data_IF_849217307347
#
_entry.id   IF_849217307347
#
_cell.length_a   1.000
_cell.length_b   1.000
_cell.length_c   1.000
_cell.angle_alpha   90.00
_cell.angle_beta   90.00
_cell.angle_gamma   90.00
#
_symmetry.space_group_name_H-M   'P 1'
#
loop_
_entity.id
_entity.type
_entity.pdbx_description
1 polymer ?
#
# COMPACT_ATOMS: atom_id res chain seq x y z
N UNK A 1 -23.03 16.40 -2.56
CA UNK A 1 -22.93 16.03 -3.98
C UNK A 1 -23.11 14.50 -3.84
N UNK A 2 -24.44 13.86 -4.43
CA UNK A 2 -24.92 12.84 -4.44
C UNK A 2 -23.93 11.57 -4.94
N UNK A 3 -23.40 11.08 -4.37
CA UNK A 3 -22.04 9.67 -5.10
C UNK A 3 -23.05 8.41 -4.76
N UNK A 4 -23.90 8.59 -5.33
CA UNK A 4 -24.78 7.06 -5.49
C UNK A 4 -25.03 7.15 -6.72
N UNK A 5 -23.82 6.27 -7.70
CA UNK A 5 -23.90 5.68 -8.92
C UNK A 5 -23.64 4.50 -8.55
N UNK A 6 -24.78 3.43 -9.20
CA UNK A 6 -24.63 1.90 -9.25
C UNK A 6 -22.88 1.42 -10.01
N UNK A 7 -22.36 0.41 -10.16
CA UNK A 7 -21.99 0.24 -11.21
C UNK A 7 -22.65 -0.02 -12.28
N UNK A 8 -22.27 0.82 -13.55
CA UNK A 8 -22.36 0.55 -15.17
C UNK A 8 -21.05 -0.59 -15.28
N UNK A 9 -21.57 -1.28 -16.00
CA UNK A 9 -20.67 -2.32 -16.34
C UNK A 9 -20.32 -1.33 -17.69
N UNK A 10 -19.33 -0.85 -17.54
CA UNK A 10 -18.13 -0.25 -18.64
C UNK A 10 -17.22 -0.60 -19.58
N UNK A 11 -17.78 -1.88 -20.15
CA UNK A 11 -17.24 -2.83 -21.44
C UNK A 11 -17.13 -2.12 -22.07
N UNK A 12 -16.97 -0.57 -22.71
CA UNK A 12 -16.52 0.15 -23.68
C UNK A 12 -14.64 0.36 -24.12
N UNK A 13 -14.61 0.03 -22.98
CA UNK A 13 -13.29 0.55 -23.00
C UNK A 13 -12.43 -1.04 -23.48
N UNK A 14 -12.37 -1.70 -22.86
CA UNK A 14 -11.99 -3.40 -23.00
C UNK A 14 -11.09 -3.79 -22.26
N UNK A 15 -10.88 -3.01 -20.98
CA UNK A 15 -9.92 -2.95 -19.82
C UNK A 15 -10.01 -4.52 -19.19
N UNK A 16 -9.01 -5.33 -18.97
CA UNK A 16 -9.43 -6.49 -18.25
C UNK A 16 -9.15 -6.70 -16.94
N UNK A 17 -9.99 -6.37 -15.94
CA UNK A 17 -9.67 -6.79 -14.53
C UNK A 17 -10.46 -7.64 -14.12
N UNK A 18 -9.09 -8.53 -13.64
CA UNK A 18 -9.72 -9.74 -12.68
C UNK A 18 -9.90 -9.28 -11.59
N UNK A 19 -11.38 -9.55 -11.12
CA UNK A 19 -11.89 -9.65 -9.59
C UNK A 19 -12.07 -11.02 -8.70
N UNK A 20 -10.67 -10.50 -7.88
CA UNK A 20 -10.40 -11.62 -6.64
C UNK A 20 -10.73 -11.48 -5.30
N UNK A 21 -11.62 -10.23 -5.05
CA UNK A 21 -12.44 -9.88 -3.93
C UNK A 21 -12.84 -11.29 -3.41
N UNK A 22 -12.42 -11.73 -1.96
CA UNK A 22 -13.19 -12.56 -1.01
C UNK A 22 -13.97 -12.11 0.05
N UNK A 23 -15.13 -12.42 0.86
CA UNK A 23 -15.84 -11.75 1.46
C UNK A 23 -15.17 -11.86 3.01
N UNK A 24 -14.06 -11.60 2.97
CA UNK A 24 -13.00 -11.82 4.39
C UNK A 24 -11.78 -11.44 4.26
N UNK A 25 -11.18 -10.56 2.92
CA UNK A 25 -10.06 -10.01 2.60
C UNK A 25 -8.91 -9.05 3.92
N UNK A 26 -9.14 -9.54 4.86
CA UNK A 26 -8.27 -8.78 6.71
C UNK A 26 -7.71 -10.34 6.82
N UNK A 27 -6.33 -9.70 7.37
CA UNK A 27 -5.91 -10.54 8.60
C UNK A 27 -6.55 -11.56 9.22
N UNK A 28 -7.63 -10.90 9.87
CA UNK A 28 -8.23 -11.61 10.35
C UNK A 28 -9.42 -12.26 10.15
N UNK A 29 -9.92 -12.71 8.93
CA UNK A 29 -10.59 -13.47 8.33
C UNK A 29 -11.88 -12.55 8.56
N UNK A 30 -12.34 -11.83 8.94
CA UNK A 30 -13.43 -10.97 9.61
C UNK A 30 -14.08 -9.95 8.27
N UNK A 31 -15.02 -9.95 8.37
CA UNK A 31 -15.78 -8.52 7.13
C UNK A 31 -14.90 -7.07 8.65
N UNK A 32 -15.01 -6.01 7.65
CA UNK A 32 -14.46 -4.50 7.24
C UNK A 32 -15.43 -4.17 8.92
N UNK A 33 -16.96 -4.16 8.81
CA UNK A 33 -17.95 -4.21 9.94
C UNK A 33 -17.62 -5.01 11.22
N UNK A 34 -16.71 -6.32 11.21
CA UNK A 34 -16.83 -6.85 12.72
C UNK A 34 -15.75 -6.50 12.73
N UNK A 35 -14.49 -5.58 12.25
CA UNK A 35 -13.03 -5.28 12.33
C UNK A 35 -13.40 -3.52 13.12
N UNK A 36 -14.06 -3.26 13.09
CA UNK A 36 -14.62 -1.81 13.60
C UNK A 36 -14.84 -2.50 14.78
N UNK A 37 -16.01 -2.89 15.08
CA UNK A 37 -16.59 -3.58 15.88
C UNK A 37 -16.05 -3.72 17.21
N UNK A 38 -14.88 -4.51 17.22
CA UNK A 38 -14.11 -5.66 17.69
C UNK A 38 -12.90 -4.22 18.23
N UNK A 39 -12.57 -3.71 17.52
CA UNK A 39 -11.58 -2.52 17.81
C UNK A 39 -12.26 -1.22 17.98
N UNK A 40 -13.28 -1.02 17.99
CA UNK A 40 -14.15 0.49 18.62
C UNK A 40 -14.47 -0.02 19.85
N UNK A 41 -14.65 -1.24 20.05
CA UNK A 41 -15.28 -2.20 21.50
C UNK A 41 -13.93 -1.80 22.92
N UNK A 42 -12.52 -1.78 22.23
CA UNK A 42 -11.15 -1.64 22.83
C UNK A 42 -10.51 -3.18 23.05
N UNK A 43 -9.68 -3.06 23.41
CA UNK A 43 -9.05 -4.12 24.57
C UNK A 43 -8.34 -3.89 25.42
N UNK A 44 -8.18 -4.89 26.59
CA UNK A 44 -7.49 -4.61 27.51
C UNK A 44 -5.92 -3.90 28.04
N UNK A 45 -5.23 -4.16 26.41
CA UNK A 45 -4.44 -3.41 26.05
C UNK A 45 -4.51 -1.78 26.46
N UNK A 46 -3.86 -1.36 26.90
CA UNK A 46 -3.43 0.02 27.13
C UNK A 46 -2.27 0.37 26.41
N UNK A 47 -2.29 1.62 25.01
CA UNK A 47 -1.00 1.79 24.69
C UNK A 47 -1.15 3.41 25.07
N UNK A 48 -0.07 4.02 25.00
CA UNK A 48 0.28 4.92 25.58
C UNK A 48 1.46 6.20 24.61
N UNK A 49 1.56 7.30 24.29
CA UNK A 49 2.58 8.42 23.91
C UNK A 49 2.55 9.55 24.32
N UNK A 50 3.37 9.64 25.44
CA UNK A 50 3.90 11.10 25.49
C UNK A 50 4.35 12.44 24.90
N UNK A 51 3.93 13.29 24.75
CA UNK A 51 3.52 14.37 23.89
C UNK A 51 4.69 14.98 24.35
N UNK A 52 5.10 16.31 23.54
CA UNK A 52 6.11 17.22 23.41
C UNK A 52 6.15 17.76 24.84
N UNK A 53 4.85 18.38 25.18
CA UNK A 53 4.56 19.18 26.36
C UNK A 53 4.30 18.50 27.72
N UNK A 54 4.53 17.51 27.57
CA UNK A 54 4.62 16.50 29.16
C UNK A 54 3.16 15.54 28.75
N UNK A 55 2.47 15.92 28.16
CA UNK A 55 0.84 15.16 28.34
C UNK A 55 1.10 13.63 27.94
N UNK A 56 -0.07 13.18 27.93
CA UNK A 56 0.18 11.92 28.14
C UNK A 56 -0.97 11.47 27.26
N UNK A 57 -1.10 11.00 26.01
CA UNK A 57 -2.23 10.27 25.44
C UNK A 57 -2.29 8.25 25.14
N UNK A 58 -3.42 8.45 26.31
CA UNK A 58 -3.57 6.94 26.56
C UNK A 58 -4.20 6.37 25.40
N UNK A 59 -4.53 5.33 24.99
CA UNK A 59 -5.91 4.45 24.01
C UNK A 59 -5.67 3.23 23.86
N UNK A 60 -7.06 2.64 23.93
CA UNK A 60 -7.36 1.14 23.91
C UNK A 60 -8.39 0.74 22.51
N UNK A 61 -8.63 1.93 21.95
CA UNK A 61 -9.54 1.73 21.07
C UNK A 61 -9.04 2.11 19.22
N UNK A 62 -9.74 1.71 18.64
CA UNK A 62 -9.02 1.75 17.61
C UNK A 62 -10.20 2.10 16.29
N UNK A 63 -10.13 2.54 14.91
CA UNK A 63 -10.87 2.30 13.80
C UNK A 63 -9.31 2.01 12.89
N UNK A 64 -9.72 0.50 12.02
CA UNK A 64 -9.09 0.10 10.71
C UNK A 64 -8.93 1.00 10.23
N UNK A 65 -7.47 0.94 9.95
CA UNK A 65 -7.18 2.29 8.77
C UNK A 65 -7.43 1.95 7.13
N UNK A 66 -8.09 1.36 6.75
CA UNK A 66 -8.99 0.47 5.71
C UNK A 66 -10.17 1.33 5.35
N UNK A 67 -10.69 1.91 6.39
CA UNK A 67 -12.41 2.43 6.47
C UNK A 67 -11.89 3.91 5.90
N UNK A 68 -10.08 4.33 6.04
CA UNK A 68 -10.05 5.58 5.27
C UNK A 68 -10.18 6.03 3.60
N UNK A 69 -10.03 4.65 3.17
CA UNK A 69 -9.94 4.91 1.59
C UNK A 69 -10.96 4.44 0.84
N UNK A 70 -12.60 3.99 2.24
CA UNK A 70 -13.16 3.85 1.64
C UNK A 70 -13.88 5.24 1.04
N UNK A 71 -15.45 4.98 0.18
CA UNK A 71 -16.02 6.32 -0.46
C UNK A 71 -15.12 7.10 -1.35
N UNK A 72 -14.94 8.61 -0.83
CA UNK A 72 -14.14 10.18 -1.76
C UNK A 72 -12.53 9.31 -0.74
N UNK A 73 -12.15 8.47 -0.07
CA UNK A 73 -10.98 8.28 0.80
C UNK A 73 -9.83 8.20 -0.21
N UNK A 74 -9.95 7.55 -1.31
CA UNK A 74 -9.03 7.74 -2.27
C UNK A 74 -8.21 8.95 -2.97
N UNK A 75 -9.22 9.50 -3.71
CA UNK A 75 -9.15 10.54 -3.83
C UNK A 75 -8.27 11.97 -2.83
N UNK A 76 -9.46 11.92 -1.81
CA UNK A 76 -8.89 13.06 -0.78
C UNK A 76 -7.41 12.45 -0.08
N UNK A 77 -6.86 11.20 -0.02
CA UNK A 77 -5.31 10.56 -0.05
C UNK A 77 -4.83 11.34 -1.22
N UNK A 78 -4.84 10.91 -2.27
CA UNK A 78 -4.36 11.56 -3.68
C UNK A 78 -4.44 13.39 -3.69
N UNK A 79 -4.94 14.09 -3.14
CA UNK A 79 -5.12 15.58 -2.79
C UNK A 79 -4.14 15.97 -1.61
N UNK A 80 -4.14 14.57 -0.64
CA UNK A 80 -2.66 14.41 0.54
C UNK A 80 -1.42 14.66 -0.30
N UNK A 81 -1.15 13.26 -1.16
CA UNK A 81 -0.19 13.26 -1.51
C UNK A 81 0.31 14.28 -2.81
N UNK A 82 -0.25 15.48 -3.04
CA UNK A 82 -0.12 16.34 -3.68
C UNK A 82 0.41 17.70 -3.00
N UNK A 83 0.28 17.18 -1.59
CA UNK A 83 0.27 18.51 -1.02
C UNK A 83 2.11 18.82 -0.49
N UNK A 84 2.42 19.91 -0.89
CA UNK A 84 3.99 20.43 -0.46
C UNK A 84 4.57 20.00 0.78
N UNK A 85 3.85 19.62 1.91
CA UNK A 85 4.42 19.33 2.67
C UNK A 85 4.07 17.96 2.74
N UNK A 86 3.57 16.98 2.20
CA UNK A 86 3.69 15.28 2.08
C UNK A 86 4.76 14.78 1.39
N UNK A 87 6.03 14.98 2.12
CA UNK A 87 7.20 14.49 0.43
C UNK A 87 7.42 13.35 0.62
N UNK A 88 6.50 12.09 1.42
CA UNK A 88 6.95 11.18 1.14
C UNK A 88 7.10 10.69 -0.68
N UNK A 89 5.45 10.77 -1.28
CA UNK A 89 5.32 10.65 -2.06
C UNK A 89 6.28 11.52 -3.36
N UNK A 90 7.01 12.52 -3.45
CA UNK A 90 7.93 13.46 -3.93
C UNK A 90 9.51 12.43 -3.76
N UNK A 91 9.68 12.07 -2.90
CA UNK A 91 11.34 11.59 -2.44
C UNK A 91 11.01 10.14 -2.97
N UNK A 92 9.85 9.34 -2.92
CA UNK A 92 10.06 7.93 -3.41
C UNK A 92 9.69 8.02 -4.54
N UNK A 93 9.47 9.08 -5.58
CA UNK A 93 8.67 9.31 -7.14
C UNK A 93 10.48 10.02 -7.44
N UNK A 94 11.02 10.86 -6.90
CA UNK A 94 12.82 11.22 -6.93
C UNK A 94 13.21 10.02 -7.77
N UNK A 95 13.41 8.94 -6.76
CA UNK A 95 13.92 7.48 -7.21
C UNK A 95 13.89 6.99 -8.77
N UNK A 96 12.81 6.73 -9.06
CA UNK A 96 12.16 6.16 -10.00
C UNK A 96 12.78 7.33 -11.38
N UNK A 97 12.36 8.80 -10.68
CA UNK A 97 13.12 10.09 -11.99
C UNK A 97 14.78 9.29 -12.24
N UNK A 98 15.09 9.24 -11.07
CA UNK A 98 16.66 9.01 -11.26
C UNK A 98 17.29 7.53 -12.01
N UNK A 99 16.34 6.42 -10.99
CA UNK A 99 16.60 5.22 -11.70
C UNK A 99 16.24 4.08 -12.33
N UNK A 100 14.93 4.54 -12.93
CA UNK A 100 13.70 3.76 -13.54
C UNK A 100 14.46 3.28 -14.81
N UNK A 101 15.61 3.95 -15.56
CA UNK A 101 16.01 2.81 -16.96
C UNK A 101 17.39 1.14 -15.79
N UNK A 102 17.78 1.62 -14.53
CA UNK A 102 18.19 0.71 -14.32
C UNK A 102 17.35 -0.33 -14.01
N UNK A 103 16.45 0.25 -13.08
CA UNK A 103 15.63 -0.61 -12.16
C UNK A 103 14.57 -1.56 -13.49
N UNK A 104 14.50 -0.83 -14.82
CA UNK A 104 13.48 -1.92 -15.64
C UNK A 104 14.87 -2.74 -15.94
N UNK A 105 16.20 -2.62 -16.50
CA UNK A 105 17.32 -2.94 -17.01
C UNK A 105 17.36 -4.59 -16.08
N UNK A 106 17.21 -4.10 -14.63
CA UNK A 106 17.72 -5.41 -13.62
C UNK A 106 16.35 -6.34 -13.77
N UNK A 107 15.13 -5.94 -13.26
CA UNK A 107 13.98 -6.51 -13.64
C UNK A 107 13.33 -7.34 -14.93
N UNK A 108 14.34 -6.77 -16.16
CA UNK A 108 14.00 -7.00 -16.99
C UNK A 108 14.69 -8.42 -17.85
N UNK A 109 16.09 -8.84 -16.69
CA UNK A 109 17.17 -10.02 -17.10
C UNK A 109 18.18 -9.01 -17.94
N UNK A 110 18.50 -7.70 -18.43
CA UNK A 110 18.89 -7.07 -19.71
C UNK A 110 20.58 -6.61 -19.07
N UNK A 111 20.58 -6.38 -17.37
CA UNK A 111 21.82 -6.07 -16.87
C UNK A 111 22.78 -7.85 -16.90
N UNK A 112 23.81 -7.21 -17.58
CA UNK A 112 24.70 -8.59 -17.12
C UNK A 112 25.71 -7.89 -16.29
N UNK A 113 25.95 -8.09 -14.69
CA UNK A 113 26.98 -7.20 -13.76
C UNK A 113 27.98 -8.14 -13.75
N UNK A 114 28.98 -7.47 -14.61
CA UNK A 114 30.33 -7.68 -14.62
C UNK A 114 30.94 -7.23 -13.73
N UNK A 115 31.62 -6.96 -12.86
CA UNK A 115 32.52 -6.26 -11.66
C UNK A 115 33.58 -5.51 -12.72
N UNK A 116 32.81 -4.08 -12.40
CA UNK A 116 34.59 -2.88 -13.35
C UNK A 116 34.10 -2.49 -14.60
N UNK A 117 33.18 -2.78 -15.75
CA UNK A 117 32.63 -1.93 -16.64
C UNK A 117 31.26 -2.12 -17.20
N UNK A 118 30.40 -1.04 -17.09
CA UNK A 118 29.06 -0.87 -17.31
C UNK A 118 29.26 -1.18 -19.13
N UNK A 119 29.24 -2.49 -19.53
CA UNK A 119 28.88 -2.29 -20.70
C UNK A 119 27.36 -2.99 -21.09
N UNK A 120 26.24 -1.80 -21.42
CA UNK A 120 24.85 -1.52 -21.72
C UNK A 120 24.76 -2.20 -23.22
N UNK A 121 24.22 -3.77 -23.05
CA UNK A 121 23.70 -4.40 -24.17
C UNK A 121 22.50 -4.39 -24.41
N UNK A 122 22.15 -3.38 -25.40
CA UNK A 122 20.42 -3.42 -25.90
C UNK A 122 19.66 -4.72 -26.56
N UNK A 123 19.60 -5.55 -25.82
CA UNK A 123 18.91 -6.67 -26.49
C UNK A 123 17.64 -6.78 -26.37
N UNK A 124 17.08 -6.58 -27.98
CA UNK A 124 15.47 -6.57 -28.17
C UNK A 124 14.85 -7.29 -27.49
N UNK A 125 15.26 -8.01 -26.53
CA UNK A 125 14.56 -9.23 -26.38
C UNK A 125 13.22 -8.76 -24.80
N UNK A 126 13.05 -7.97 -24.25
CA UNK A 126 11.72 -7.62 -23.44
C UNK A 126 10.98 -7.45 -24.60
N UNK A 127 9.50 -8.70 -25.14
CA UNK A 127 8.71 -8.78 -25.88
C UNK A 127 7.86 -9.50 -24.61
N UNK A 128 6.32 -8.51 -24.65
CA UNK A 128 5.66 -9.17 -23.32
C UNK A 128 5.89 -9.14 -22.20
N UNK A 129 5.64 -7.77 -21.44
CA UNK A 129 5.84 -7.06 -20.17
C UNK A 129 4.00 -7.39 -20.09
N UNK A 130 3.73 -7.48 -18.62
CA UNK A 130 2.36 -7.51 -18.16
C UNK A 130 2.06 -7.05 -16.65
N UNK A 131 1.89 -5.55 -17.01
CA UNK A 131 1.98 -4.87 -15.98
C UNK A 131 0.57 -5.17 -15.20
N UNK A 132 0.04 -5.54 -14.11
CA UNK A 132 -1.07 -5.78 -13.47
C UNK A 132 -1.14 -4.76 -12.08
N UNK A 133 -2.10 -3.98 -12.39
CA UNK A 133 -2.40 -2.71 -11.13
C UNK A 133 -3.33 -3.59 -10.39
N UNK A 134 -3.10 -3.10 -9.11
CA UNK A 134 -3.84 -3.50 -7.82
C UNK A 134 -4.53 -2.84 -7.10
N UNK A 135 -5.45 -2.92 -7.21
CA UNK A 135 -6.83 -2.17 -6.09
C UNK A 135 -7.84 -2.83 -5.37
N UNK A 136 -8.56 -2.18 -3.97
CA UNK A 136 -9.41 -2.60 -3.28
C UNK A 136 -10.62 -2.29 -4.34
N UNK A 137 -11.29 -0.96 -4.62
CA UNK A 137 -11.99 -0.25 -5.30
C UNK A 137 -12.16 -0.64 -6.51
N UNK A 138 -12.91 -1.59 -7.16
CA UNK A 138 -13.15 -1.38 -8.99
C UNK A 138 -13.34 -0.20 -9.62
N UNK A 139 -14.12 0.48 -9.28
CA UNK A 139 -13.93 1.55 -9.81
C UNK A 139 -12.94 2.56 -9.98
N UNK A 140 -11.81 2.69 -8.79
CA UNK A 140 -10.70 3.44 -8.65
C UNK A 140 -9.59 2.34 -9.66
N UNK A 141 -9.50 1.29 -9.74
CA UNK A 141 -8.70 0.75 -10.68
C UNK A 141 -8.79 0.85 -11.97
N UNK A 142 -10.51 0.78 -12.48
CA UNK A 142 -10.64 1.03 -13.67
C UNK A 142 -9.99 2.50 -13.97
N UNK A 143 -10.53 3.35 -13.31
CA UNK A 143 -10.55 5.29 -13.51
C UNK A 143 -8.96 5.24 -13.93
N UNK A 144 -8.10 4.26 -13.23
CA UNK A 144 -6.61 4.23 -13.39
C UNK A 144 -5.78 4.00 -14.42
N UNK A 145 -6.60 2.84 -14.78
CA UNK A 145 -5.97 2.22 -15.64
C UNK A 145 -6.50 2.56 -17.07
N UNK A 146 -7.80 3.63 -16.97
CA UNK A 146 -7.91 4.18 -18.22
C UNK A 146 -7.36 5.94 -18.28
N UNK A 147 -6.78 6.21 -17.44
CA UNK A 147 -6.08 7.15 -17.13
C UNK A 147 -4.54 7.19 -17.70
N UNK A 148 -4.04 5.66 -17.29
CA UNK A 148 -2.64 5.35 -17.52
C UNK A 148 -2.64 5.10 -19.33
N UNK A 149 -4.06 4.24 -19.71
CA UNK A 149 -3.70 4.56 -21.26
C UNK A 149 -4.26 5.88 -21.83
N UNK A 150 -4.79 6.71 -21.50
CA UNK A 150 -4.80 8.01 -22.29
C UNK A 150 -3.23 8.78 -22.46
N UNK A 151 -2.50 8.79 -21.35
CA UNK A 151 -1.50 9.54 -20.75
C UNK A 151 -0.04 8.40 -21.82
N UNK A 152 -0.60 7.40 -21.91
CA UNK A 152 0.38 6.48 -22.65
C UNK A 152 0.00 5.41 -23.61
N UNK A 153 -0.64 5.87 -25.17
CA UNK A 153 -1.30 5.34 -25.23
C UNK A 153 -0.24 4.29 -26.09
N UNK A 154 0.98 4.11 -26.17
CA UNK A 154 1.76 3.05 -26.15
C UNK A 154 1.51 1.51 -25.25
N UNK A 155 1.21 1.97 -24.41
CA UNK A 155 0.08 0.25 -23.98
C UNK A 155 -0.91 0.06 -24.02
N UNK A 156 -0.49 -1.48 -24.49
CA UNK A 156 -1.51 -2.35 -24.52
C UNK A 156 -2.88 -2.63 -23.75
N UNK A 157 -4.02 -2.55 -23.80
CA UNK A 157 -4.97 -2.90 -23.09
C UNK A 157 -5.19 -4.60 -23.01
N UNK A 158 -4.79 -5.41 -22.15
CA UNK A 158 -4.95 -6.63 -22.20
C UNK A 158 -4.05 -7.02 -23.11
N UNK A 159 -4.48 -8.07 -23.97
CA UNK A 159 -3.67 -9.03 -25.15
C UNK A 159 -2.64 -8.10 -25.70
N UNK A 160 -1.04 -8.60 -25.82
CA UNK A 160 -0.28 -8.20 -26.66
C UNK A 160 -0.03 -8.43 -28.63
N UNK A 161 -1.49 -9.47 -28.43
CA UNK A 161 -1.95 -9.99 -30.25
C UNK A 161 -2.03 -8.48 -30.58
N UNK A 162 -3.06 -7.52 -30.44
CA UNK A 162 -3.71 -6.49 -30.44
C UNK A 162 -2.84 -5.47 -30.90
N UNK A 163 -1.34 -5.21 -30.24
CA UNK A 163 -0.55 -4.27 -31.20
C UNK A 163 0.57 -4.88 -31.15
N UNK A 164 1.49 -4.86 -32.23
CA UNK A 164 2.96 -5.37 -32.31
C UNK A 164 4.12 -4.67 -31.90
N UNK A 165 3.76 -3.48 -31.94
CA UNK A 165 4.76 -2.09 -31.26
C UNK A 165 5.05 -1.72 -29.89
N UNK A 166 4.01 -2.53 -29.60
CA UNK A 166 4.19 -2.33 -27.96
C UNK A 166 4.31 -3.84 -27.41
N UNK A 167 5.50 -4.16 -26.50
CA UNK A 167 6.13 -4.86 -25.34
C UNK A 167 5.08 -5.03 -24.19
N UNK A 168 4.09 -3.62 -23.93
CA UNK A 168 3.66 -3.78 -22.76
C UNK A 168 2.21 -3.90 -22.40
N UNK A 169 1.83 -4.97 -22.20
CA UNK A 169 0.01 -4.64 -21.69
C UNK A 169 -0.18 -4.48 -20.40
N UNK A 170 -0.70 -3.77 -20.02
CA UNK A 170 -1.81 -3.41 -18.74
C UNK A 170 -3.16 -4.23 -18.35
N UNK A 171 -3.89 -4.90 -17.26
CA UNK A 171 -4.64 -5.38 -16.71
C UNK A 171 -4.70 -5.00 -15.44
N UNK A 172 -6.01 -5.05 -14.16
CA UNK A 172 -6.46 -4.86 -13.28
C UNK A 172 -6.52 -6.02 -12.59
N UNK A 173 -6.24 -5.61 -11.41
CA UNK A 173 -6.73 -7.05 -10.44
C UNK A 173 -7.30 -6.64 -9.02
N UNK A 174 -8.45 -6.70 -8.83
CA UNK A 174 -9.39 -6.18 -8.33
C UNK A 174 -9.36 -7.17 -6.66
N UNK A 175 -8.78 -6.77 -5.68
CA UNK A 175 -8.74 -7.36 -4.29
C UNK A 175 -8.25 -6.67 -3.41
N UNK A 176 -7.97 -7.51 -1.87
CA UNK A 176 -6.98 -7.17 -0.73
C UNK A 176 -5.39 -7.59 -1.31
N UNK A 177 -4.88 -7.26 -0.31
CA UNK A 177 -3.22 -7.79 -0.40
C UNK A 177 -3.54 -9.77 -0.22
N UNK A 178 -4.38 -10.02 0.65
CA UNK A 178 -4.58 -11.36 1.23
C UNK A 178 -5.23 -11.89 0.05
N UNK A 179 -6.03 -11.66 -1.03
CA UNK A 179 -6.61 -12.03 -2.06
C UNK A 179 -5.80 -12.51 -2.89
N UNK A 180 -4.74 -11.25 -2.82
CA UNK A 180 -3.76 -11.41 -4.11
C UNK A 180 -2.60 -12.25 -3.77
N UNK A 181 -2.13 -12.40 -2.70
CA UNK A 181 -1.95 -13.69 -1.86
C UNK A 181 -2.20 -14.78 -2.73
N UNK A 182 -3.53 -15.03 -2.02
CA UNK A 182 -4.08 -16.06 -2.61
C UNK A 182 -3.94 -16.67 -3.96
N UNK A 183 -5.16 -15.86 -4.94
CA UNK A 183 -4.37 -15.51 -6.41
C UNK A 183 -3.08 -15.64 -6.38
N UNK A 184 -2.40 -15.57 -6.31
CA UNK A 184 -0.72 -15.42 -7.21
C UNK A 184 -0.29 -17.03 -6.36
N UNK A 185 -0.65 -17.58 -5.15
CA UNK A 185 -0.06 -18.65 -4.53
C UNK A 185 -0.77 -19.99 -5.66
N UNK A 186 -1.72 -19.89 -6.50
CA UNK A 186 -2.57 -20.70 -6.76
C UNK A 186 -2.44 -20.67 -8.15
N UNK A 187 -1.36 -19.83 -8.78
CA UNK A 187 -1.00 -19.78 -10.14
C UNK A 187 -1.38 -18.99 -10.67
N UNK A 188 -2.23 -17.93 -10.10
CA UNK A 188 -2.77 -16.29 -11.05
C UNK A 188 -1.57 -15.63 -11.58
N UNK A 189 -2.15 -15.11 -12.42
CA UNK A 189 -0.93 -14.61 -13.27
C UNK A 189 -0.76 -15.54 -14.58
N UNK A 190 -1.48 -15.78 -15.58
CA UNK A 190 -0.91 -16.61 -16.48
C UNK A 190 -0.71 -15.79 -17.73
N UNK A 191 0.23 -16.63 -18.64
CA UNK A 191 0.50 -16.12 -20.16
C UNK A 191 -0.84 -16.48 -21.36
N UNK A 192 -1.31 -15.61 -21.80
CA UNK A 192 -2.53 -15.88 -22.59
C UNK A 192 -2.76 -16.53 -23.68
N UNK A 193 -1.52 -16.58 -24.27
CA UNK A 193 -0.82 -17.66 -25.07
C UNK A 193 -1.22 -19.09 -25.06
N UNK A 194 -1.43 -19.71 -23.72
CA UNK A 194 -1.57 -20.62 -24.14
C UNK A 194 -2.32 -21.52 -23.15
N UNK A 195 -2.91 -20.29 -22.16
CA UNK A 195 -4.08 -21.10 -21.27
C UNK A 195 -3.45 -22.12 -19.94
N UNK A 196 -2.09 -21.84 -20.31
CA UNK A 196 -1.19 -23.41 -19.56
C UNK A 196 -0.56 -22.53 -18.26
N UNK A 197 -0.52 -23.04 -16.68
CA UNK A 197 0.52 -22.58 -16.31
C UNK A 197 1.63 -22.72 -16.76
N UNK A 198 2.44 -21.29 -16.08
CA UNK A 198 3.43 -21.11 -17.44
C UNK A 198 4.83 -21.52 -16.65
N UNK A 199 4.90 -22.67 -17.72
CA UNK A 199 6.07 -23.04 -17.72
C UNK A 199 6.56 -22.87 -19.25
N UNK A 200 7.03 -21.40 -19.53
CA UNK A 200 8.01 -21.37 -20.55
C UNK A 200 9.06 -21.88 -20.90
N UNK A 201 8.84 -22.81 -21.74
CA UNK A 201 10.27 -22.72 -22.92
C UNK A 201 11.47 -22.47 -21.93
N UNK A 202 12.29 -23.29 -20.78
CA UNK A 202 13.47 -23.04 -20.33
C UNK A 202 13.62 -21.79 -20.02
N UNK A 203 13.16 -20.15 -19.82
CA UNK A 203 13.30 -19.34 -19.22
C UNK A 203 12.11 -19.18 -18.80
N UNK A 204 12.12 -19.13 -17.06
CA UNK A 204 11.31 -19.04 -15.89
C UNK A 204 10.51 -17.54 -15.99
N UNK A 205 9.30 -17.62 -15.86
CA UNK A 205 8.71 -16.33 -15.81
C UNK A 205 8.94 -16.03 -14.83
N UNK A 206 9.32 -14.43 -14.90
CA UNK A 206 9.65 -13.76 -13.12
C UNK A 206 8.37 -13.08 -12.98
N UNK A 207 8.39 -12.61 -11.80
CA UNK A 207 7.41 -11.40 -11.38
C UNK A 207 8.02 -10.85 -11.04
N UNK A 208 7.93 -9.27 -10.56
CA UNK A 208 7.92 -8.53 -9.62
C UNK A 208 6.91 -8.00 -8.97
N UNK A 209 7.00 -8.09 -7.45
CA UNK A 209 5.97 -7.85 -6.36
C UNK A 209 6.58 -6.05 -6.03
N UNK A 210 5.64 -5.18 -6.44
CA UNK A 210 6.16 -3.65 -6.35
C UNK A 210 5.23 -3.36 -4.86
N UNK A 211 5.55 -2.83 -3.77
CA UNK A 211 4.92 -2.32 -2.77
C UNK A 211 5.75 -0.76 -2.27
N UNK A 212 4.77 -0.04 -2.50
CA UNK A 212 5.16 1.56 -2.96
C UNK A 212 4.33 2.10 -1.91
N UNK A 213 4.82 3.77 -1.79
CA UNK A 213 4.46 4.52 -0.33
C UNK A 213 3.92 4.29 0.86
N UNK A 214 5.35 3.50 0.97
CA UNK A 214 5.82 2.98 2.76
C UNK A 214 5.00 2.11 3.71
N UNK A 215 3.54 1.90 2.81
CA UNK A 215 2.48 1.61 3.15
C UNK A 215 2.99 0.38 4.01
N UNK A 216 3.76 -0.52 3.93
CA UNK A 216 3.93 -1.76 4.19
C UNK A 216 4.69 -1.43 5.92
N UNK A 217 5.39 0.19 6.69
CA UNK A 217 5.61 0.05 7.56
C UNK A 217 4.28 1.16 8.36
N UNK A 218 3.48 0.44 7.75
CA UNK A 218 2.45 0.93 9.10
C UNK A 218 2.41 -0.36 10.07
N UNK A 219 3.16 -1.19 10.27
CA UNK A 219 3.47 -2.28 10.87
C UNK A 219 4.74 -2.27 11.27
N UNK A 220 4.39 -2.55 12.83
CA UNK A 220 5.73 -2.90 13.42
C UNK A 220 6.77 -3.59 12.73
N UNK A 221 8.05 -3.63 13.21
CA UNK A 221 9.07 -4.02 12.56
C UNK A 221 8.48 -6.06 12.68
N UNK A 222 8.39 -6.45 13.61
CA UNK A 222 8.59 -7.71 13.68
C UNK A 222 6.84 -8.76 12.76
N UNK A 223 6.10 -7.42 12.87
CA UNK A 223 4.92 -7.70 12.51
C UNK A 223 4.95 -7.73 11.03
N UNK A 224 5.69 -6.84 10.19
CA UNK A 224 5.88 -6.50 8.97
C UNK A 224 7.16 -7.47 8.48
N UNK A 225 7.81 -8.43 9.59
CA UNK A 225 8.28 -9.42 8.86
C UNK A 225 7.35 -10.77 9.02
N UNK A 226 6.69 -11.17 9.54
CA UNK A 226 5.93 -12.32 9.39
C UNK A 226 5.02 -12.47 8.77
N UNK A 227 4.30 -10.98 8.22
CA UNK A 227 3.83 -10.99 6.73
C UNK A 227 4.71 -11.62 5.84
N UNK A 228 5.69 -10.31 5.30
CA UNK A 228 6.50 -10.54 4.13
C UNK A 228 7.10 -12.61 4.21
N UNK A 229 7.38 -12.75 5.18
CA UNK A 229 7.27 -14.29 5.81
C UNK A 229 6.49 -14.87 4.67
N UNK A 230 4.98 -15.12 4.85
CA UNK A 230 4.24 -15.88 4.17
C UNK A 230 4.51 -15.31 2.41
N UNK A 231 4.95 -14.49 1.71
CA UNK A 231 5.11 -14.45 0.68
C UNK A 231 6.22 -15.29 -0.14
N UNK A 232 7.13 -16.03 1.05
CA UNK A 232 8.57 -16.31 0.76
C UNK A 232 8.36 -17.73 1.54
N UNK A 233 7.10 -18.39 1.65
CA UNK A 233 7.04 -19.52 3.17
C UNK A 233 5.61 -19.88 1.67
N UNK A 234 4.59 -19.49 1.15
CA UNK A 234 3.42 -19.91 1.14
C UNK A 234 3.59 -20.12 -0.63
N UNK A 235 5.05 -19.84 -1.25
CA UNK A 235 5.30 -20.45 -2.71
C UNK A 235 4.83 -19.02 -3.76
N UNK A 236 4.54 -17.87 -3.10
CA UNK A 236 4.55 -16.72 -3.73
C UNK A 236 5.44 -16.21 -4.63
N UNK A 237 6.41 -16.16 -4.00
CA UNK A 237 7.74 -15.51 -4.44
C UNK A 237 8.56 -17.02 -4.95
N UNK A 238 8.99 -17.22 -5.69
CA UNK A 238 9.31 -18.42 -6.03
C UNK A 238 11.17 -17.90 -6.61
N UNK A 239 11.97 -18.54 -6.45
CA UNK A 239 13.00 -18.31 -6.77
C UNK A 239 13.63 -17.49 -8.65
N UNK A 240 14.09 -16.17 -8.86
CA UNK A 240 14.22 -15.56 -9.58
C UNK A 240 12.67 -14.48 -9.60
N UNK A 241 11.69 -14.73 -8.73
CA UNK A 241 10.84 -13.60 -8.55
C UNK A 241 11.73 -12.47 -7.61
N UNK A 242 11.12 -10.99 -8.05
CA UNK A 242 11.72 -9.88 -7.04
C UNK A 242 10.34 -9.43 -6.36
N UNK A 243 10.82 -8.34 -5.13
CA UNK A 243 10.28 -7.63 -4.70
C UNK A 243 10.41 -6.32 -4.60
N UNK A 244 9.89 -5.65 -4.95
CA UNK A 244 10.55 -4.14 -4.94
C UNK A 244 9.90 -3.17 -3.69
N UNK A 245 10.24 -2.56 -2.57
CA UNK A 245 9.57 -1.98 -1.43
C UNK A 245 10.39 -0.63 -1.19
N UNK A 246 9.35 0.65 -1.23
CA UNK A 246 9.34 1.38 -0.67
C UNK A 246 9.24 1.63 0.26
N UNK A 247 10.20 2.28 1.27
CA UNK A 247 10.30 2.20 2.94
C UNK A 247 10.61 3.98 2.83
N UNK A 248 9.87 4.51 3.77
CA UNK A 248 10.26 6.26 4.31
C UNK A 248 10.58 5.84 5.65
N UNK A 249 11.91 6.12 5.49
CA UNK A 249 13.35 6.25 6.21
C UNK A 249 13.54 7.81 6.63
N UNK A 250 12.99 9.01 6.73
CA UNK A 250 12.91 9.85 7.21
C UNK A 250 12.93 9.89 8.73
N UNK A 251 14.00 10.86 9.23
CA UNK A 251 14.36 10.83 10.47
C UNK A 251 14.06 12.65 10.96
N UNK A 252 13.78 13.88 9.93
CA UNK A 252 13.24 14.85 10.09
C UNK A 252 11.92 14.67 10.44
N UNK A 253 11.99 14.97 11.87
CA UNK A 253 10.72 15.14 12.65
C UNK A 253 9.36 16.49 12.64
N UNK A 254 10.19 16.93 12.36
CA UNK A 254 9.77 18.73 11.67
C UNK A 254 8.78 18.30 10.40
N UNK A 255 9.72 17.64 10.18
CA UNK A 255 9.60 17.57 8.09
C UNK A 255 8.38 16.24 8.19
N UNK A 256 8.45 15.10 9.48
CA UNK A 256 7.51 14.22 9.42
C UNK A 256 5.92 15.03 10.27
N UNK A 257 6.39 15.69 10.74
CA UNK A 257 4.75 16.58 11.94
C UNK A 257 4.17 16.88 10.41
N UNK A 258 4.88 18.12 9.96
CA UNK A 258 4.52 18.50 8.71
C UNK A 258 3.31 17.59 7.85
N UNK A 259 4.20 16.80 7.15
CA UNK A 259 3.59 16.14 6.58
C UNK A 259 1.78 15.00 6.63
N UNK A 260 2.12 15.35 8.19
CA UNK A 260 0.79 14.62 8.95
C UNK A 260 -0.23 15.71 9.69
N UNK A 261 0.02 17.10 9.34
CA UNK A 261 -0.70 18.08 10.75
C UNK A 261 -2.00 17.70 10.94
N UNK A 262 -2.46 18.18 11.81
CA UNK A 262 -3.27 18.63 12.86
C UNK A 262 -4.09 19.19 12.14
N UNK A 263 -3.70 20.47 11.84
CA UNK A 263 -4.06 21.72 11.44
C UNK A 263 -4.10 21.52 9.77
N UNK A 264 -4.02 20.30 9.16
CA UNK A 264 -4.33 20.22 7.63
C UNK A 264 -5.42 20.16 7.42
N UNK A 265 -6.65 21.06 6.48
CA UNK A 265 -7.81 20.37 5.99
C UNK A 265 -7.93 19.42 5.23
N UNK A 266 -6.84 18.76 4.60
CA UNK A 266 -6.94 17.99 3.30
C UNK A 266 -6.78 16.77 4.35
N UNK A 267 -5.90 16.62 5.45
CA UNK A 267 -6.30 15.40 6.53
C UNK A 267 -7.55 15.51 7.27
N UNK A 268 -7.94 16.27 7.74
CA UNK A 268 -9.31 17.15 8.52
C UNK A 268 -10.63 15.99 7.38
N UNK A 269 -10.62 16.15 6.40
CA UNK A 269 -11.49 15.77 4.97
C UNK A 269 -11.51 14.48 5.07
N UNK A 270 -9.78 13.86 4.72
CA UNK A 270 -9.87 12.69 4.54
C UNK A 270 -10.57 11.61 6.13
N UNK A 271 -10.20 12.22 6.84
CA UNK A 271 -10.37 11.11 8.57
C UNK A 271 -12.08 11.35 8.95
N UNK A 272 -12.85 12.83 8.42
CA UNK A 272 -14.08 12.87 8.50
C UNK A 272 -15.40 11.75 7.45
N UNK A 273 -13.97 11.91 6.55
CA UNK A 273 -14.65 10.45 5.56
C UNK A 273 -14.76 9.16 5.64
N UNK A 274 -13.85 8.84 6.67
CA UNK A 274 -13.77 7.72 7.06
C UNK A 274 -14.39 7.22 8.18
N UNK A 275 -14.60 8.48 9.33
CA UNK A 275 -15.40 8.49 10.45
C UNK A 275 -17.11 8.40 9.98
N UNK A 276 -17.00 8.61 8.69
CA UNK A 276 -18.83 9.02 8.27
C UNK A 276 -18.88 7.53 7.26
N UNK A 277 -17.92 7.14 7.24
CA UNK A 277 -17.93 5.58 6.36
C UNK A 277 -18.13 4.57 7.32
N UNK A 278 -17.32 5.23 8.27
CA UNK A 278 -17.36 3.77 9.55
C UNK A 278 -18.50 3.36 10.17
N UNK A 279 -19.30 4.93 10.25
CA UNK A 279 -20.89 5.19 10.80
C UNK A 279 -21.67 3.78 10.17
N UNK A 280 -21.87 4.68 8.78
CA UNK A 280 -22.71 3.80 7.92
C UNK A 280 -22.45 2.59 8.05
N UNK A 281 -21.08 2.30 7.99
CA UNK A 281 -20.83 0.53 7.87
C UNK A 281 -21.45 -0.29 8.63
N UNK A 282 -20.95 0.48 10.22
CA UNK A 282 -21.72 -0.32 11.31
C UNK A 282 -23.16 0.12 11.53
N UNK A 283 -24.22 0.89 10.91
CA UNK A 283 -25.01 1.39 11.49
C UNK A 283 -25.29 2.45 12.48
N UNK A 284 -24.45 3.66 12.96
CA UNK A 284 -24.81 4.03 13.90
C UNK A 284 -23.71 5.43 13.25
N UNK A 285 -24.50 6.69 13.64
CA UNK A 285 -24.19 8.11 12.91
C UNK A 285 -23.88 8.44 14.10
N UNK A 286 -23.49 8.32 15.66
CA UNK A 286 -22.89 8.65 16.73
C UNK A 286 -21.41 8.63 16.64
N UNK A 287 -20.94 7.84 15.68
CA UNK A 287 -19.24 7.79 15.04
C UNK A 287 -19.25 9.00 14.04
N UNK A 288 -19.77 9.66 13.47
CA UNK A 288 -19.63 10.06 12.03
C UNK A 288 -19.08 12.11 12.56
N UNK A 289 -19.67 12.36 13.70
CA UNK A 289 -19.44 14.23 13.90
C UNK A 289 -18.59 14.38 14.92
N UNK A 290 -18.14 15.73 15.19
CA UNK A 290 -17.55 15.83 16.08
C UNK A 290 -16.37 15.41 16.96
N UNK A 291 -15.36 15.17 15.66
CA UNK A 291 -13.91 14.39 16.50
C UNK A 291 -13.00 15.77 15.94
N UNK A 292 -12.75 15.62 16.92
CA UNK A 292 -10.99 16.46 16.63
C UNK A 292 -9.79 15.26 16.15
N UNK A 293 -9.58 15.50 15.41
CA UNK A 293 -8.05 15.38 14.26
C UNK A 293 -7.02 15.40 15.22
N UNK A 294 -6.00 14.26 15.53
CA UNK A 294 -5.01 14.36 16.74
C UNK A 294 -3.38 13.79 16.07
N UNK A 295 -2.92 14.16 15.76
CA UNK A 295 -1.54 13.69 15.08
C UNK A 295 -0.16 13.64 15.34
N UNK A 296 0.48 12.59 15.69
CA UNK A 296 1.76 12.59 16.97
C UNK A 296 2.97 12.19 16.54
N UNK A 297 3.77 12.22 16.61
CA UNK A 297 4.73 11.64 16.44
C UNK A 297 5.41 10.78 17.90
N UNK A 298 5.96 9.79 17.80
CA UNK A 298 5.94 8.83 18.39
C UNK A 298 8.01 8.11 18.54
N UNK A 299 8.78 8.93 19.41
CA UNK A 299 10.49 9.32 19.11
C UNK A 299 10.79 7.95 19.94
N UNK A 300 10.04 7.29 20.79
CA UNK A 300 10.12 5.99 21.40
C UNK A 300 10.69 4.98 19.97
N UNK A 301 9.16 5.05 19.40
CA UNK A 301 8.84 3.99 18.23
C UNK A 301 9.23 4.46 16.68
N UNK A 302 9.65 5.74 17.07
CA UNK A 302 10.33 6.40 15.50
C UNK A 302 9.22 5.92 14.62
N UNK A 303 7.79 6.77 14.87
CA UNK A 303 6.12 6.61 13.66
C UNK A 303 5.54 7.25 13.99
N UNK A 304 4.42 8.34 13.19
CA UNK A 304 3.71 8.91 13.03
C UNK A 304 2.34 8.13 13.49
N UNK A 305 1.74 8.70 14.62
CA UNK A 305 0.30 8.50 14.92
C UNK A 305 -0.86 9.35 14.49
N UNK A 306 -1.74 8.43 14.48
CA UNK A 306 -3.17 9.26 14.10
C UNK A 306 -4.62 9.35 14.82
N UNK A 307 -4.99 9.80 15.60
CA UNK A 307 -6.39 9.60 16.29
C UNK A 307 -7.13 10.32 15.88
N UNK A 308 -8.44 9.98 16.67
CA UNK A 308 -9.33 10.83 16.96
C UNK A 308 -9.86 11.25 18.21
N UNK A 309 -9.90 12.42 18.95
CA UNK A 309 -10.07 12.27 19.87
C UNK A 309 -11.53 13.03 20.35
N UNK A 310 -12.35 12.45 20.97
CA UNK A 310 -14.24 12.93 21.26
C UNK A 310 -14.14 14.12 22.42
N UNK A 311 -15.12 14.83 21.93
CA UNK A 311 -14.70 16.04 22.35
C UNK A 311 -16.35 16.38 23.32
N UNK A 312 -16.89 15.10 23.34
CA UNK A 312 -18.20 14.36 24.31
C UNK A 312 -18.10 13.58 24.73
N UNK A 313 -19.22 12.71 25.80
CA UNK A 313 -19.57 11.61 25.63
C UNK A 313 -20.25 10.91 25.05
N UNK A 314 -19.86 10.02 24.22
CA UNK A 314 -20.45 9.32 23.31
C UNK A 314 -20.41 7.74 23.50
N UNK A 315 -22.29 7.67 22.90
CA UNK A 315 -22.07 6.21 23.49
C UNK A 315 -23.01 5.76 21.74
N UNK A 316 -21.62 4.35 21.18
CA UNK A 316 -21.86 4.21 19.97
C UNK A 316 -22.49 3.00 20.55
N UNK A 317 -23.62 2.24 19.62
CA UNK A 317 -24.54 1.23 19.84
C UNK A 317 -24.42 1.56 21.28
N UNK A 318 -25.63 0.16 21.60
CA UNK A 318 -26.08 0.36 22.79
C UNK A 318 -25.19 -0.38 24.01
N UNK A 319 -24.05 -0.40 23.71
CA UNK A 319 -22.64 -1.27 24.95
C UNK A 319 -21.15 -0.41 24.54
N UNK A 320 -21.22 0.75 23.65
CA UNK A 320 -19.48 1.01 23.55
C UNK A 320 -19.62 2.59 23.89
N UNK A 321 -19.23 2.79 25.44
CA UNK A 321 -19.04 4.38 26.02
C UNK A 321 -17.53 4.53 25.55
N UNK A 322 -17.71 6.05 25.11
CA UNK A 322 -16.65 6.59 24.76
C UNK A 322 -16.82 8.30 25.44
N UNK A 323 -15.46 8.16 26.43
CA UNK A 323 -15.51 9.58 27.18
C UNK A 323 -15.18 10.78 26.18
N UNK A 324 -15.56 11.89 26.88
CA UNK A 324 -15.31 12.95 26.33
C UNK A 324 -13.48 12.92 26.77
N UNK A 325 -12.68 13.48 25.88
CA UNK A 325 -11.51 13.44 25.27
C UNK A 325 -10.39 12.33 25.38
N UNK A 326 -11.77 11.06 25.37
CA UNK A 326 -10.80 9.98 25.13
C UNK A 326 -10.35 9.67 23.46
N UNK A 327 -9.43 9.13 22.88
CA UNK A 327 -8.64 8.90 22.17
C UNK A 327 -8.91 7.98 21.34
N UNK A 328 -9.05 8.08 20.07
CA UNK A 328 -9.31 6.09 19.14
C UNK A 328 -8.26 6.43 17.85
N UNK A 329 -7.25 5.51 18.34
CA UNK A 329 -5.92 5.15 16.91
C UNK A 329 -7.37 5.08 15.65
N UNK A 330 -6.79 5.87 14.66
CA UNK A 330 -7.28 5.28 13.16
C UNK A 330 -5.73 4.74 12.77
N UNK A 331 -4.29 5.35 12.79
CA UNK A 331 -3.62 4.65 11.78
C UNK A 331 -2.06 5.29 12.69
N UNK A 332 -0.71 4.31 12.03
CA UNK A 332 0.60 4.93 12.22
C UNK A 332 1.40 4.49 11.23
N UNK A 333 2.32 4.70 11.18
CA UNK A 333 3.45 4.92 10.67
C UNK A 333 4.64 5.12 10.79
N UNK A 334 5.39 3.90 10.78
CA UNK A 334 6.77 3.55 10.97
C UNK A 334 7.54 4.26 10.24
N UNK A 335 8.53 4.87 10.82
CA UNK A 335 9.34 5.63 9.87
C UNK A 335 10.75 4.68 10.17
N UNK A 336 11.05 3.52 9.18
CA UNK A 336 12.41 2.68 9.09
C UNK A 336 13.72 3.21 9.45
N UNK A 337 14.98 2.69 10.04
CA UNK A 337 15.96 2.74 9.91
C UNK A 337 16.29 1.80 9.01
N UNK A 338 17.41 1.79 8.40
CA UNK A 338 17.63 1.13 7.23
C UNK A 338 18.23 -0.24 7.98
N UNK A 339 18.32 -0.02 9.54
CA UNK A 339 19.12 -1.21 9.76
C UNK A 339 17.67 -2.44 9.80
N UNK A 340 16.11 -1.48 10.71
CA UNK A 340 15.19 -2.01 10.81
C UNK A 340 14.86 -2.42 9.53
N UNK A 341 15.02 -2.37 8.39
CA UNK A 341 14.45 -2.54 7.06
C UNK A 341 15.52 -3.84 6.42
N UNK A 342 16.46 -3.75 6.66
CA UNK A 342 17.31 -5.11 6.65
C UNK A 342 16.64 -6.38 7.50
N UNK A 343 16.96 -5.81 8.94
CA UNK A 343 16.11 -7.04 9.96
C UNK A 343 15.22 -7.41 9.48
N UNK A 344 13.82 -6.74 9.13
CA UNK A 344 12.90 -7.02 8.32
C UNK A 344 12.88 -8.26 7.29
N UNK A 345 13.48 -7.40 6.20
CA UNK A 345 14.14 -8.56 5.24
C UNK A 345 14.87 -10.13 5.77
N UNK A 346 15.90 -9.77 6.42
CA UNK A 346 16.49 -10.88 6.64
C UNK A 346 15.49 -12.21 7.49
N UNK A 347 14.72 -11.48 8.38
CA UNK A 347 14.39 -12.36 9.09
C UNK A 347 12.84 -13.05 8.04
N UNK A 348 12.38 -12.07 7.13
CA UNK A 348 11.56 -12.74 5.95
C UNK A 348 11.90 -13.58 4.96
N UNK A 349 13.26 -14.01 5.09
CA UNK A 349 13.90 -14.93 4.24
C UNK A 349 13.46 -14.01 2.77
N UNK A 350 14.02 -12.84 3.13
CA UNK A 350 14.36 -11.85 1.63
C UNK A 350 16.30 -11.48 2.19
N UNK A 351 16.68 -11.00 0.86
CA UNK A 351 18.03 -11.06 0.36
C UNK A 351 17.91 -9.58 -0.38
N UNK A 352 18.92 -8.66 0.07
CA UNK A 352 18.58 -7.19 -0.43
C UNK A 352 19.48 -7.30 -1.99
N UNK A 353 19.06 -7.13 -2.88
CA UNK A 353 20.09 -7.23 -4.23
C UNK A 353 20.51 -5.45 -4.77
N UNK A 354 19.89 -4.84 -4.31
CA UNK A 354 20.12 -3.36 -4.70
C UNK A 354 19.09 -2.55 -3.55
N UNK A 355 19.76 -1.50 -3.32
CA UNK A 355 18.87 -0.01 -2.90
C UNK A 355 19.20 0.91 -3.65
N UNK A 356 18.13 1.50 -3.39
CA UNK A 356 18.36 2.95 -4.38
C UNK A 356 17.46 4.05 -3.15
N UNK A 357 18.81 5.23 -3.17
CA UNK A 357 17.76 6.49 -2.11
C UNK A 357 17.69 7.25 -2.77
N UNK A 358 16.60 8.63 -2.46
CA UNK A 358 16.66 9.39 -2.81
C UNK A 358 17.78 10.76 -2.21
N UNK A 359 18.37 11.92 -2.60
CA UNK A 359 19.04 12.76 -1.64
C UNK A 359 18.06 13.37 -1.33
N UNK A 360 17.29 13.37 0.30
CA UNK A 360 18.49 13.67 1.16
C UNK A 360 18.73 12.13 2.29
N UNK A 361 18.64 11.27 1.80
CA UNK A 361 18.16 9.60 2.24
C UNK A 361 16.93 9.72 3.60
N UNK A 362 15.92 10.09 2.63
CA UNK A 362 14.61 10.03 3.82
C UNK A 362 13.58 8.99 3.32
N UNK A 363 14.27 8.39 1.87
CA UNK A 363 13.43 7.10 1.30
C UNK A 363 14.24 6.26 0.69
N UNK A 364 14.09 5.24 0.99
CA UNK A 364 14.38 3.95 -0.04
C UNK A 364 13.71 2.64 -0.51
N UNK A 365 14.72 2.63 -1.99
CA UNK A 365 13.51 1.62 -2.89
C UNK A 365 14.39 0.41 -2.66
N UNK A 366 14.05 -0.25 -2.08
CA UNK A 366 15.15 -2.01 -2.08
C UNK A 366 14.08 -3.01 -3.13
N UNK A 367 15.33 -3.29 -3.75
CA UNK A 367 15.13 -4.64 -4.39
C UNK A 367 15.07 -6.06 -3.87
N UNK A 368 14.50 -6.66 -3.87
CA UNK A 368 14.62 -8.02 -2.74
C UNK A 368 14.36 -9.24 -3.71
N UNK A 369 15.14 -10.37 -3.12
CA UNK A 369 14.60 -11.62 -3.77
C UNK A 369 14.72 -12.70 -2.53
N UNK A 370 13.94 -13.62 -2.95
CA UNK A 370 13.74 -14.86 -1.84
C UNK A 370 15.01 -15.32 -1.70
N UNK A 371 15.74 -15.61 -0.56
CA UNK A 371 17.20 -15.92 -0.40
C UNK A 371 17.35 -17.31 -0.73
N UNK A 372 18.10 -17.91 -1.30
CA UNK A 372 17.99 -19.29 -1.96
C UNK A 372 18.70 -20.25 -0.59
N UNK A 373 18.42 -21.12 -0.66
CA UNK A 373 18.53 -22.21 0.02
C UNK A 373 20.10 -22.94 -0.38
#
# INVERSE_FOLDING_TARGET
MDCHNHPRELSHLGVDVIDIRSSCGTATGKSLKEEILDSIRGGGDKHCVVEESGGLIEWSRSIPTGILYEGCGIDLYENITRDPSYYLYRDELSIFQEYSHEIAMLLLGTAATRKGTKRISSSRHAKNIHLSLVDLQYAQLQSRIEQLLREKPDLVNGRLEAQPHSGVSVRGVCGSYYDAMEFLRDGGLVDDSSRTPIYLHNTQFRKCLMWLGSSFTNLKPVQAAKFLRQFTQEGVLQTGDFMLIGIDRCRDVEKVTAAYSDTSERWQQYIQNGLYTAAHTVGDESLAEDWTYVARWDAEEGRHLRFVRSDRHRTVLPDIEISAGEHVLLAQSYKYTRQDALGVFDMSGLTVRYEWVNQPDDCSLFLLEKTGL
#
